data_IF_432426960431
#
_entry.id   IF_432426960431
#
_cell.length_a   1.000
_cell.length_b   1.000
_cell.length_c   1.000
_cell.angle_alpha   90.00
_cell.angle_beta   90.00
_cell.angle_gamma   90.00
#
_symmetry.space_group_name_H-M   'P 1'
#
loop_
_entity.id
_entity.type
_entity.pdbx_description
1 polymer ?
#
# COMPACT_ATOMS: atom_id res chain seq x y z
N UNK A 1 -10.73 -0.89 -19.48
CA UNK A 1 -9.57 0.73 -19.14
C UNK A 1 -8.80 -0.31 -17.48
N UNK A 2 -7.46 -0.18 -17.83
CA UNK A 2 -7.00 -0.92 -16.94
C UNK A 2 -6.47 -0.08 -15.65
N UNK A 3 -7.21 -0.55 -14.45
CA UNK A 3 -6.67 0.38 -12.80
C UNK A 3 -5.41 0.68 -13.19
N UNK A 4 -5.10 1.45 -12.24
CA UNK A 4 -3.97 2.21 -11.63
C UNK A 4 -3.40 1.41 -10.46
N UNK A 5 -2.73 0.22 -10.31
CA UNK A 5 -2.42 -0.75 -8.91
C UNK A 5 -1.65 -0.04 -8.14
N UNK A 6 -1.60 -0.50 -7.20
CA UNK A 6 -0.84 -0.09 -5.79
C UNK A 6 -0.40 -1.72 -5.01
N UNK A 7 0.86 -2.06 -4.90
CA UNK A 7 1.09 -2.60 -3.92
C UNK A 7 1.62 -2.02 -2.50
N UNK A 8 0.91 -2.21 -1.50
CA UNK A 8 1.43 -2.24 -0.30
C UNK A 8 2.36 -3.32 0.66
N UNK A 9 3.38 -2.79 0.98
CA UNK A 9 4.59 -3.32 1.57
C UNK A 9 5.08 -2.95 2.93
N UNK A 10 5.58 -3.79 4.20
CA UNK A 10 6.21 -3.22 4.62
C UNK A 10 6.29 -4.28 6.06
N UNK A 11 6.59 -4.19 7.18
CA UNK A 11 6.26 -4.75 8.38
C UNK A 11 4.99 -5.53 9.09
N UNK A 12 4.50 -6.12 9.63
CA UNK A 12 3.81 -6.12 10.47
C UNK A 12 3.56 -4.82 11.71
N UNK A 13 2.76 -4.03 12.02
CA UNK A 13 2.70 -2.84 12.87
C UNK A 13 2.96 -2.24 12.56
N UNK A 14 3.64 -1.66 11.18
CA UNK A 14 4.06 -0.33 10.69
C UNK A 14 2.91 0.23 9.79
N UNK A 15 1.69 -0.39 10.01
CA UNK A 15 0.37 0.90 9.75
C UNK A 15 -0.12 0.60 8.24
N UNK A 16 0.25 -0.59 7.88
CA UNK A 16 -0.13 -0.60 6.26
C UNK A 16 -1.68 -0.64 5.67
N UNK A 17 -2.15 -1.31 6.86
CA UNK A 17 -3.73 -1.73 6.28
C UNK A 17 -4.50 -0.45 6.65
N UNK A 18 -4.00 0.25 8.10
CA UNK A 18 -4.52 1.77 8.45
C UNK A 18 -4.45 2.92 6.77
N UNK A 19 -2.99 2.80 6.36
CA UNK A 19 -2.85 3.68 5.64
C UNK A 19 -3.47 3.44 4.18
N UNK A 20 -3.53 1.93 3.40
CA UNK A 20 -4.71 1.92 2.72
C UNK A 20 -6.42 2.31 2.86
N UNK A 21 -6.45 2.31 4.33
CA UNK A 21 -8.30 2.72 4.51
C UNK A 21 -7.88 4.09 4.61
N UNK A 22 -6.63 5.14 5.06
CA UNK A 22 -6.71 6.13 4.95
C UNK A 22 -6.77 7.39 3.45
N UNK A 23 -5.75 6.24 2.26
CA UNK A 23 -5.72 6.60 1.32
C UNK A 23 -6.93 5.93 0.68
N UNK A 24 -7.49 5.01 0.61
CA UNK A 24 -8.80 4.80 0.09
C UNK A 24 -9.49 6.04 0.53
N UNK A 25 -9.91 6.38 1.74
CA UNK A 25 -10.95 7.31 2.11
C UNK A 25 -10.63 8.81 1.38
N UNK A 26 -9.22 8.99 1.05
CA UNK A 26 -9.58 10.13 0.28
C UNK A 26 -9.65 10.11 -1.18
N UNK A 27 -8.95 9.14 -2.01
CA UNK A 27 -9.15 8.37 -3.05
C UNK A 27 -10.82 8.63 -3.35
N UNK A 28 -12.07 8.56 -2.78
CA UNK A 28 -13.00 8.19 -2.68
C UNK A 28 -13.98 9.42 -2.50
N UNK A 29 -13.34 10.04 -1.78
CA UNK A 29 -14.05 11.49 -1.23
C UNK A 29 -13.08 12.58 -2.71
N UNK A 30 -12.63 11.97 -3.59
CA UNK A 30 -12.34 12.96 -4.36
C UNK A 30 -13.02 11.84 -5.74
N UNK A 31 -13.78 10.91 -5.72
CA UNK A 31 -14.52 10.15 -6.75
C UNK A 31 -13.74 9.60 -7.34
N UNK A 32 -12.68 9.00 -7.29
CA UNK A 32 -12.12 7.68 -7.96
C UNK A 32 -12.39 6.19 -6.96
N UNK A 33 -12.92 5.55 -7.83
CA UNK A 33 -13.30 4.62 -8.34
C UNK A 33 -12.11 3.47 -7.16
N UNK A 34 -12.33 2.70 -6.11
CA UNK A 34 -11.48 1.87 -5.69
C UNK A 34 -11.55 0.60 -5.22
N UNK A 35 -10.61 -0.22 -5.58
CA UNK A 35 -10.95 -2.12 -5.05
C UNK A 35 -9.44 -2.22 -4.30
N UNK A 36 -10.39 -2.70 -2.89
CA UNK A 36 -8.79 -3.11 -1.94
C UNK A 36 -9.28 -4.59 -2.32
N UNK A 37 -7.73 -5.12 -1.87
CA UNK A 37 -7.28 -6.57 -1.76
C UNK A 37 -6.58 -7.10 -0.49
N UNK A 38 -7.75 -7.63 0.52
CA UNK A 38 -6.89 -8.00 1.43
C UNK A 38 -5.65 -9.46 1.14
N UNK A 39 -4.66 -8.88 0.64
CA UNK A 39 -4.02 -10.73 0.64
C UNK A 39 -2.92 -10.49 1.61
N UNK A 40 -3.30 -10.10 2.52
CA UNK A 40 -2.24 -10.19 4.09
C UNK A 40 -3.13 -11.34 4.62
N UNK A 41 -3.59 -12.85 3.84
CA UNK A 41 -4.44 -13.88 4.18
C UNK A 41 -4.08 -14.88 5.65
N UNK A 42 -2.81 -14.93 5.75
CA UNK A 42 -2.57 -15.42 7.09
C UNK A 42 -2.95 -14.33 8.49
N UNK A 43 -3.24 -13.37 8.36
CA UNK A 43 -3.96 -12.40 9.47
C UNK A 43 -5.43 -12.06 9.50
N UNK A 44 -6.31 -12.84 10.08
CA UNK A 44 -7.99 -12.93 9.96
C UNK A 44 -7.74 -11.25 10.22
N UNK A 45 -7.26 -10.48 11.63
CA UNK A 45 -7.58 -9.06 11.78
C UNK A 45 -7.61 -8.34 11.21
N UNK A 46 -6.51 -8.38 10.33
CA UNK A 46 -5.93 -7.47 9.30
C UNK A 46 -6.95 -7.68 8.32
N UNK A 47 -7.90 -8.99 7.82
CA UNK A 47 -8.55 -8.94 6.91
C UNK A 47 -9.63 -8.09 7.03
N UNK A 48 -9.85 -8.56 8.78
CA UNK A 48 -11.76 -7.83 9.00
C UNK A 48 -11.22 -6.27 9.24
N UNK A 49 -10.10 -5.64 9.65
CA UNK A 49 -10.00 -4.20 9.63
C UNK A 49 -9.68 -3.39 8.44
N UNK A 50 -9.11 -4.27 7.62
CA UNK A 50 -9.03 -3.55 5.98
C UNK A 50 -10.59 -3.55 4.98
N UNK A 51 -11.29 -4.64 5.70
CA UNK A 51 -12.53 -4.55 5.23
C UNK A 51 -13.41 -3.40 5.88
N UNK A 52 -13.05 -3.01 7.14
CA UNK A 52 -14.04 -1.95 8.15
C UNK A 52 -13.71 -0.67 7.09
N UNK A 53 -12.16 -0.78 6.58
CA UNK A 53 -12.00 0.33 5.87
C UNK A 53 -12.58 0.67 4.74
N UNK A 54 -13.15 -0.67 3.72
CA UNK A 54 -13.53 -0.47 2.93
C UNK A 54 -15.16 -0.37 2.68
N UNK A 55 -15.80 -0.48 4.10
CA UNK A 55 -17.16 -0.16 4.46
C UNK A 55 -17.09 1.29 4.36
N UNK A 56 -16.37 2.13 5.02
CA UNK A 56 -16.21 3.40 5.71
C UNK A 56 -15.94 4.54 4.57
N UNK A 57 -14.41 3.61 3.83
CA UNK A 57 -14.27 4.58 2.75
C UNK A 57 -15.47 4.59 1.45
N UNK A 58 -16.54 3.77 1.09
CA UNK A 58 -17.35 2.92 0.43
C UNK A 58 -16.29 2.49 -0.76
N UNK A 59 -15.21 2.03 -0.65
CA UNK A 59 -14.68 1.03 -1.74
C UNK A 59 -15.04 -0.17 -1.75
N UNK A 60 -14.93 -0.61 -2.66
CA UNK A 60 -15.20 -2.58 -3.06
C UNK A 60 -13.62 -2.99 -2.63
N UNK A 61 -14.05 -4.68 -1.55
CA UNK A 61 -13.07 -5.04 -1.40
C UNK A 61 -13.45 -6.44 -2.04
N UNK A 62 -11.84 -7.18 -1.91
CA UNK A 62 -11.65 -8.95 -2.44
C UNK A 62 -11.06 -9.42 -0.97
N UNK A 63 -11.92 -10.52 -0.43
CA UNK A 63 -11.00 -10.86 1.14
C UNK A 63 -10.86 -12.07 0.41
N UNK A 64 -10.19 -12.66 1.19
CA UNK A 64 -9.75 -14.52 1.34
C UNK A 64 -10.77 -15.45 1.28
N UNK A 65 -11.01 -16.33 0.50
CA UNK A 65 -12.71 -17.02 0.80
C UNK A 65 -12.26 -18.23 1.96
N UNK A 66 -11.09 -18.08 2.47
CA UNK A 66 -10.93 -19.13 3.52
C UNK A 66 -9.35 -18.26 3.96
N UNK A 67 -8.83 -18.75 5.26
CA UNK A 67 -7.71 -18.42 5.67
C UNK A 67 -6.82 -19.20 5.00
N UNK A 68 -5.37 -18.18 5.10
CA UNK A 68 -4.20 -19.08 4.38
C UNK A 68 -4.72 -19.02 2.83
N UNK A 69 -5.19 -18.33 2.35
CA UNK A 69 -5.17 -18.51 0.85
C UNK A 69 -4.35 -18.03 -0.06
N UNK A 70 -3.94 -18.53 -0.99
CA UNK A 70 -2.66 -17.80 -1.51
C UNK A 70 -2.75 -16.39 -1.69
N UNK A 71 -1.73 -15.67 -1.20
CA UNK A 71 -2.12 -14.39 -1.39
C UNK A 71 -2.36 -13.46 -2.97
N UNK A 72 -1.50 -13.85 -3.95
CA UNK A 72 -1.51 -14.17 -5.51
C UNK A 72 -2.47 -14.06 -5.72
N UNK A 73 -3.65 -15.21 -5.37
CA UNK A 73 -4.86 -15.44 -5.91
C UNK A 73 -5.76 -14.16 -5.68
N UNK A 74 -5.74 -13.86 -4.12
CA UNK A 74 -6.23 -12.28 -3.85
C UNK A 74 -6.23 -11.54 -4.33
N UNK A 75 -4.57 -11.37 -4.84
CA UNK A 75 -4.32 -9.88 -5.91
C UNK A 75 -4.56 -10.11 -6.74
N UNK A 76 -4.48 -10.85 -7.77
CA UNK A 76 -5.10 -11.18 -9.23
C UNK A 76 -6.74 -11.07 -9.15
N UNK A 77 -7.80 -11.75 -8.21
CA UNK A 77 -9.16 -11.80 -8.30
C UNK A 77 -9.48 -9.52 -8.19
N UNK A 78 -8.24 -9.18 -7.28
CA UNK A 78 -8.84 -7.62 -6.72
C UNK A 78 -8.33 -6.53 -8.20
N UNK A 79 -7.74 -7.27 -8.74
CA UNK A 79 -6.93 -6.60 -10.30
C UNK A 79 -8.60 -6.77 -11.16
N UNK A 80 -8.72 -8.08 -11.10
CA UNK A 80 -9.68 -8.70 -11.93
C UNK A 80 -10.95 -8.22 -11.87
N UNK A 81 -11.49 -7.99 -10.26
CA UNK A 81 -12.60 -6.96 -10.18
C UNK A 81 -12.53 -5.90 -10.41
N UNK A 82 -11.39 -5.06 -10.41
CA UNK A 82 -11.55 -3.95 -10.56
C UNK A 82 -11.22 -3.34 -12.32
N UNK A 83 -10.90 -4.52 -12.80
CA UNK A 83 -10.79 -4.15 -14.63
C UNK A 83 -12.19 -4.65 -14.92
N UNK A 84 -13.13 -5.80 -14.42
CA UNK A 84 -14.56 -5.91 -14.29
C UNK A 84 -15.73 -4.54 -13.97
N UNK A 85 -14.85 -4.28 -12.84
CA UNK A 85 -15.96 -2.78 -12.73
C UNK A 85 -15.62 -1.14 -12.98
N UNK A 86 -14.76 -1.69 -13.68
CA UNK A 86 -14.13 -0.44 -14.75
C UNK A 86 -13.53 0.74 -13.42
N UNK A 87 -12.81 0.01 -12.26
CA UNK A 87 -12.59 1.05 -11.46
C UNK A 87 -11.16 1.51 -11.61
N UNK A 88 -10.62 2.82 -11.03
CA UNK A 88 -9.59 3.58 -11.52
C UNK A 88 -8.81 3.02 -10.50
N UNK A 89 -8.47 2.87 -9.69
CA UNK A 89 -7.75 2.16 -8.65
C UNK A 89 -7.97 0.53 -7.74
N UNK A 90 -6.19 -0.01 -8.12
CA UNK A 90 -6.68 -1.07 -7.18
C UNK A 90 -5.72 -1.38 -5.95
N UNK A 91 -6.00 -1.67 -4.92
CA UNK A 91 -4.86 -1.49 -3.45
C UNK A 91 -4.80 -2.88 -2.94
N UNK A 92 -3.45 -3.20 -3.52
CA UNK A 92 -3.44 -4.84 -2.80
C UNK A 92 -2.48 -4.34 -1.18
N UNK A 93 -3.25 -5.05 -0.11
CA UNK A 93 -2.45 -5.13 0.97
C UNK A 93 -1.92 -6.42 1.04
N UNK A 94 -0.35 -6.79 1.61
CA UNK A 94 0.40 -7.48 1.63
C UNK A 94 0.32 -8.08 3.22
N UNK A 95 1.49 -9.57 3.32
CA UNK A 95 2.03 -9.79 4.73
C UNK A 95 3.19 -9.30 4.95
N UNK A 96 3.86 -9.01 6.20
CA UNK A 96 4.48 -7.80 6.57
C UNK A 96 5.42 -8.75 7.42
N UNK A 97 5.70 -10.16 7.41
CA UNK A 97 6.77 -11.31 7.85
C UNK A 97 8.45 -11.22 6.93
N UNK A 98 8.83 -10.67 8.42
CA UNK A 98 10.19 -10.11 7.69
C UNK A 98 11.62 -11.13 8.11
N UNK A 99 10.88 -12.39 8.88
CA UNK A 99 11.55 -13.18 9.53
C UNK A 99 12.33 -14.39 8.48
N UNK A 100 11.83 -14.59 7.32
CA UNK A 100 12.13 -15.34 6.55
C UNK A 100 12.49 -14.36 5.10
N UNK A 101 13.39 -13.85 5.18
CA UNK A 101 13.30 -12.81 3.64
C UNK A 101 13.34 -13.60 2.28
N UNK A 102 13.72 -14.72 2.43
CA UNK A 102 13.34 -15.29 1.24
C UNK A 102 11.74 -15.75 0.94
N UNK A 103 11.24 -16.46 1.99
CA UNK A 103 9.83 -16.55 1.53
C UNK A 103 8.99 -15.26 1.56
N UNK A 104 9.81 -14.45 2.08
CA UNK A 104 8.61 -12.72 1.86
C UNK A 104 9.24 -12.90 0.31
N UNK A 105 10.43 -12.67 -0.16
CA UNK A 105 10.52 -12.39 -1.88
C UNK A 105 9.71 -13.36 -2.67
N UNK A 106 9.99 -14.62 -2.08
CA UNK A 106 9.19 -15.42 -3.15
C UNK A 106 7.30 -15.17 -3.45
N UNK A 107 6.80 -14.84 -2.23
CA UNK A 107 5.80 -14.49 -1.72
C UNK A 107 5.58 -13.24 -2.90
N UNK A 108 6.38 -11.96 -2.71
CA UNK A 108 5.90 -10.70 -3.17
C UNK A 108 6.22 -11.10 -4.59
N UNK A 109 6.89 -11.73 -5.15
CA UNK A 109 7.47 -12.05 -6.60
C UNK A 109 5.74 -12.81 -7.24
N UNK A 110 5.44 -14.05 -6.71
CA UNK A 110 4.29 -14.85 -6.76
C UNK A 110 2.92 -13.41 -7.09
N UNK A 111 2.53 -12.73 -5.81
CA UNK A 111 1.75 -11.75 -5.87
C UNK A 111 2.06 -10.54 -7.13
N UNK A 112 3.10 -9.90 -7.42
CA UNK A 112 3.58 -9.73 -8.82
C UNK A 112 3.46 -10.24 -10.03
N UNK A 113 3.86 -11.63 -10.40
CA UNK A 113 3.41 -12.37 -11.48
C UNK A 113 2.30 -12.66 -11.84
N UNK A 114 1.04 -12.72 -10.76
CA UNK A 114 -0.24 -12.64 -10.86
C UNK A 114 -0.81 -11.44 -11.40
N UNK A 115 -0.41 -10.07 -10.82
CA UNK A 115 -0.80 -8.79 -11.48
C UNK A 115 -0.60 -8.68 -12.62
N UNK A 116 0.47 -8.93 -12.78
CA UNK A 116 1.24 -8.87 -14.21
C UNK A 116 0.65 -9.00 -15.08
N UNK A 117 -0.03 -10.27 -15.05
CA UNK A 117 -1.03 -10.81 -16.23
C UNK A 117 -1.96 -9.94 -16.70
N UNK A 118 -2.44 -8.64 -15.75
CA UNK A 118 -3.52 -7.98 -16.17
C UNK A 118 -3.98 -6.63 -16.37
N UNK A 119 -2.06 -5.95 -15.36
CA UNK A 119 -1.91 -4.68 -15.32
C UNK A 119 -0.84 -4.65 -14.98
N UNK A 120 -0.11 -3.65 -15.32
CA UNK A 120 0.89 -2.81 -14.44
C UNK A 120 0.90 -2.70 -13.52
N UNK A 121 2.24 -2.97 -12.46
CA UNK A 121 2.15 -2.63 -11.04
C UNK A 121 2.95 -0.94 -11.29
N UNK A 122 1.63 0.06 -10.80
CA UNK A 122 1.92 1.15 -11.05
C UNK A 122 2.99 1.94 -9.79
N UNK A 123 3.15 1.68 -8.59
CA UNK A 123 3.62 2.40 -7.58
C UNK A 123 3.79 0.67 -6.50
N UNK A 124 4.71 0.78 -5.94
CA UNK A 124 4.81 -0.38 -4.75
C UNK A 124 5.47 0.53 -3.56
N UNK A 125 4.53 0.53 -2.67
CA UNK A 125 4.41 1.50 -1.52
C UNK A 125 4.97 0.88 -0.03
N UNK A 126 6.65 1.32 0.53
CA UNK A 126 6.48 0.87 1.72
C UNK A 126 6.69 1.66 2.84
N UNK A 127 5.27 1.15 3.72
CA UNK A 127 4.95 1.95 4.94
C UNK A 127 6.03 1.86 5.95
N UNK A 128 6.52 2.50 6.71
CA UNK A 128 7.49 2.81 7.79
C UNK A 128 7.05 3.12 9.12
N UNK A 129 7.01 2.90 10.30
CA UNK A 129 6.91 3.32 11.54
C UNK A 129 7.96 4.05 11.68
N UNK A 130 7.83 5.76 11.96
CA UNK A 130 8.74 6.81 12.56
C UNK A 130 8.99 6.72 13.40
N UNK A 131 9.12 6.33 14.55
CA UNK A 131 9.12 5.83 15.92
C UNK A 131 10.01 4.97 15.94
N UNK A 132 10.11 4.06 15.44
CA UNK A 132 11.32 3.06 15.40
C UNK A 132 12.91 3.19 14.88
N UNK A 133 13.25 4.74 14.43
CA UNK A 133 14.64 5.09 14.40
C UNK A 133 15.14 4.01 12.95
N UNK A 134 16.19 3.70 13.98
CA UNK A 134 17.35 3.08 13.07
C UNK A 134 16.74 1.62 12.51
N UNK A 135 16.13 1.02 13.12
CA UNK A 135 14.97 -0.15 12.95
C UNK A 135 14.29 0.13 11.53
N UNK A 136 13.61 1.28 11.20
CA UNK A 136 12.91 1.77 9.96
C UNK A 136 13.94 1.59 8.78
N UNK A 137 15.11 2.35 8.86
CA UNK A 137 15.96 2.44 8.06
C UNK A 137 16.36 1.23 7.66
N UNK A 138 16.89 0.34 8.22
CA UNK A 138 17.19 -1.08 8.28
C UNK A 138 16.32 -2.17 7.59
N UNK A 139 14.97 -2.46 8.01
CA UNK A 139 13.67 -2.61 7.69
C UNK A 139 13.17 -2.20 6.02
N UNK A 140 13.29 -0.81 5.72
CA UNK A 140 13.52 0.10 4.87
C UNK A 140 14.43 -0.80 3.55
N UNK A 141 15.67 -0.82 3.96
CA UNK A 141 16.69 -1.64 3.08
C UNK A 141 16.11 -2.80 2.71
N UNK A 142 15.95 -3.53 4.10
CA UNK A 142 15.57 -4.97 3.59
C UNK A 142 14.10 -5.33 2.43
N UNK A 143 13.09 -4.49 2.57
CA UNK A 143 12.13 -4.38 1.45
C UNK A 143 12.75 -4.15 0.04
N UNK A 144 13.54 -2.99 0.03
CA UNK A 144 13.71 -2.17 -1.03
C UNK A 144 14.42 -3.67 -1.96
N UNK A 145 15.60 -4.50 -1.13
CA UNK A 145 16.24 -5.48 -1.63
C UNK A 145 15.26 -6.20 -2.46
N UNK A 146 14.13 -6.52 -1.86
CA UNK A 146 13.16 -8.00 -2.05
C UNK A 146 11.57 -7.29 -2.82
N UNK A 147 11.76 -6.20 -3.08
CA UNK A 147 10.26 -5.81 -3.29
C UNK A 147 10.86 -4.15 -4.51
N UNK A 148 10.63 -4.11 -5.18
CA UNK A 148 11.18 -2.97 -6.49
C UNK A 148 10.03 -1.70 -5.94
N UNK A 149 10.24 -1.28 -4.42
CA UNK A 149 9.95 0.22 -3.79
C UNK A 149 10.11 1.24 -4.92
N UNK A 150 9.13 1.31 -5.27
CA UNK A 150 9.00 3.20 -5.60
C UNK A 150 8.81 4.16 -5.09
N UNK A 151 8.01 4.08 -3.79
CA UNK A 151 7.64 4.67 -2.72
C UNK A 151 7.71 4.77 -1.80
N UNK A 152 7.73 5.58 -0.31
CA UNK A 152 8.02 5.47 0.92
C UNK A 152 6.60 6.41 1.74
N UNK A 153 5.62 5.79 2.44
CA UNK A 153 5.16 6.48 3.27
C UNK A 153 5.27 6.01 5.01
N UNK A 154 5.45 7.34 5.41
CA UNK A 154 6.36 7.73 6.85
C UNK A 154 4.59 7.83 7.84
N UNK A 155 4.63 6.93 8.48
CA UNK A 155 3.37 6.73 9.64
C UNK A 155 3.94 6.95 11.05
N UNK A 156 3.38 7.89 12.21
CA UNK A 156 3.26 8.11 13.26
C UNK A 156 4.29 9.67 13.60
N UNK A 157 4.37 10.32 12.28
CA UNK A 157 5.17 11.25 12.53
C UNK A 157 5.09 12.54 13.32
N UNK A 158 3.56 12.32 14.24
CA UNK A 158 3.39 13.11 15.34
C UNK A 158 4.24 13.01 16.60
N UNK A 159 4.76 11.79 16.38
CA UNK A 159 5.34 11.60 17.88
C UNK A 159 7.29 11.80 17.74
N UNK A 160 7.75 12.74 17.08
CA UNK A 160 9.08 12.45 16.45
C UNK A 160 9.48 14.26 15.35
N UNK A 161 10.78 14.02 15.57
CA UNK A 161 11.53 15.57 14.75
C UNK A 161 10.94 15.01 13.24
N UNK A 162 9.48 15.44 12.78
CA UNK A 162 9.10 15.25 11.65
C UNK A 162 10.16 15.41 10.30
N UNK A 163 10.97 16.72 10.19
CA UNK A 163 11.82 16.94 8.98
C UNK A 163 12.90 16.29 8.92
N UNK A 164 13.15 16.02 10.02
CA UNK A 164 15.25 14.96 9.88
C UNK A 164 14.78 13.65 9.76
N UNK A 165 14.03 12.84 10.04
CA UNK A 165 13.06 11.42 9.52
C UNK A 165 13.36 11.25 8.31
N UNK A 166 12.04 12.04 7.67
CA UNK A 166 11.81 12.14 6.27
C UNK A 166 13.37 12.24 5.46
N UNK A 167 13.90 13.27 5.69
CA UNK A 167 15.46 13.71 5.13
C UNK A 167 16.33 12.44 4.92
N UNK A 168 15.91 11.80 6.36
CA UNK A 168 17.57 10.73 6.55
C UNK A 168 17.06 9.25 5.92
N UNK A 169 15.44 9.03 5.70
CA UNK A 169 14.93 8.07 5.16
C UNK A 169 15.53 8.33 3.66
N UNK A 170 14.95 9.53 3.07
CA UNK A 170 15.54 9.86 1.54
C UNK A 170 16.38 9.48 1.08
N UNK A 171 17.30 10.43 1.83
CA UNK A 171 19.22 10.21 1.47
C UNK A 171 19.78 8.69 2.15
N UNK A 172 18.85 7.81 2.65
CA UNK A 172 19.54 6.33 2.98
C UNK A 172 19.19 5.57 1.55
N UNK A 173 17.89 5.54 1.01
CA UNK A 173 17.46 5.09 0.30
C UNK A 173 16.80 5.13 -1.04
N UNK A 174 17.44 6.33 -1.08
CA UNK A 174 17.24 6.80 -2.85
C UNK A 174 15.68 6.91 -2.93
N UNK A 175 14.71 7.06 -2.32
CA UNK A 175 13.39 6.68 -2.52
C UNK A 175 12.45 8.08 -2.11
N UNK A 176 11.46 8.45 -2.75
CA UNK A 176 10.84 9.24 -2.87
C UNK A 176 9.73 9.24 -1.56
N UNK A 177 9.36 10.29 -0.41
CA UNK A 177 8.33 9.72 0.42
C UNK A 177 7.34 10.74 0.16
N UNK A 178 6.56 9.77 -0.53
CA UNK A 178 5.17 10.23 -1.19
C UNK A 178 3.52 10.78 0.08
N UNK A 179 3.50 10.02 1.13
CA UNK A 179 2.46 10.26 2.32
C UNK A 179 3.27 10.32 3.53
N UNK A 180 2.38 11.17 4.15
CA UNK A 180 2.98 10.91 5.58
C UNK A 180 2.02 10.88 6.34
N UNK A 181 1.44 10.19 7.44
CA UNK A 181 0.44 9.50 8.61
C UNK A 181 1.13 10.77 9.73
N UNK A 182 0.05 11.51 10.25
CA UNK A 182 0.27 12.75 10.75
C UNK A 182 -0.63 12.51 12.21
N UNK A 183 -1.32 11.35 12.63
CA UNK A 183 -1.96 11.19 13.35
C UNK A 183 -3.08 9.83 13.06
N UNK A 184 -4.34 9.57 14.16
CA UNK A 184 -4.86 7.98 14.24
C UNK A 184 -6.23 8.60 13.32
N UNK A 185 -6.84 9.79 13.30
CA UNK A 185 -7.84 10.05 12.42
C UNK A 185 -7.92 9.99 11.41
N UNK A 186 -9.01 9.67 10.49
CA UNK A 186 -9.18 9.26 9.11
C UNK A 186 -8.75 10.29 8.08
N UNK A 187 -8.66 11.57 8.56
CA UNK A 187 -8.40 12.77 7.79
C UNK A 187 -6.74 13.11 7.90
N UNK A 188 -5.91 12.69 9.16
CA UNK A 188 -4.62 12.47 9.27
C UNK A 188 -3.60 11.82 8.62
N UNK A 189 -3.87 12.35 7.62
CA UNK A 189 -3.05 11.98 6.52
C UNK A 189 -2.55 13.41 4.90
N UNK A 190 -1.39 13.32 5.25
CA UNK A 190 -0.78 14.90 4.72
C UNK A 190 -0.02 13.79 3.21
N UNK A 191 -0.43 14.35 2.14
CA UNK A 191 0.62 14.04 0.89
C UNK A 191 1.95 14.77 1.02
N UNK A 192 3.11 14.06 1.35
CA UNK A 192 4.38 15.19 0.96
C UNK A 192 4.68 15.59 0.06
N UNK A 193 4.04 15.50 -1.16
CA UNK A 193 4.17 15.92 -2.51
C UNK A 193 2.79 15.49 -2.80
N UNK A 194 1.63 16.42 -2.54
CA UNK A 194 0.14 16.03 -3.03
C UNK A 194 -0.21 16.36 -4.11
N UNK A 195 0.51 17.35 -5.02
CA UNK A 195 0.39 18.01 -6.48
C UNK A 195 1.29 16.77 -7.43
N UNK A 196 2.49 16.22 -7.00
CA UNK A 196 3.07 15.24 -7.72
C UNK A 196 1.99 14.03 -8.03
N UNK A 197 1.50 13.50 -6.83
CA UNK A 197 0.86 12.55 -6.71
C UNK A 197 -0.49 12.52 -7.08
N UNK A 198 -1.32 13.83 -7.07
CA UNK A 198 -2.13 13.80 -7.83
C UNK A 198 -2.39 13.97 -9.52
N UNK A 199 -0.77 14.61 -9.70
CA UNK A 199 -0.58 14.65 -11.22
C UNK A 199 -0.56 13.36 -11.73
N UNK A 200 0.30 12.46 -11.21
CA UNK A 200 0.31 11.28 -11.84
C UNK A 200 -1.07 10.28 -11.91
N UNK A 201 -2.14 10.66 -11.25
CA UNK A 201 -2.85 9.91 -11.23
C UNK A 201 -4.12 10.80 -12.17
N UNK A 202 -4.22 12.09 -12.09
CA UNK A 202 -5.04 12.90 -13.61
C UNK A 202 -4.20 12.36 -14.72
N UNK A 203 -2.96 12.60 -14.96
CA UNK A 203 -2.49 12.19 -16.64
C UNK A 203 -2.80 11.13 -16.98
N UNK A 204 -3.32 10.06 -16.50
CA UNK A 204 -3.83 8.77 -16.32
C UNK A 204 -5.27 8.96 -17.20
N UNK A 205 -6.18 9.87 -16.55
CA UNK A 205 -7.36 10.05 -16.59
C UNK A 205 -7.77 10.24 -17.97
N UNK A 206 -6.49 11.23 -18.04
CA UNK A 206 -6.35 12.05 -19.75
C UNK A 206 -6.22 11.34 -20.79
N UNK A 207 -5.06 10.00 -20.70
CA UNK A 207 -4.90 9.06 -21.52
C UNK A 207 -5.74 7.79 -21.64
N UNK A 208 -7.07 7.65 -21.18
CA UNK A 208 -7.58 6.83 -20.90
C UNK A 208 -9.03 6.92 -22.19
#
# INVERSE_FOLDING_TARGET
KLPYVFLVVGVNGAGKTTTIGKLSKWLRDGEWEVILGAADTFRAAAVDQLATWAERSGAGIVRPERDGQDPASVAYQTVELAIKNDADIAIVDTAGRLQNKKDLMDELGKIRRAVEKQAQINEVLLVIDATTGQNSINQAKAFTEVADVTGIVMTKLDGTAKGGIVYTIQQHLDLPVKLVGVGEGVNDFAFFSAEEFANGLVARKAES
#
